data_IF_135535032279
#
_entry.id   IF_135535032279
#
_cell.length_a   1.000
_cell.length_b   1.000
_cell.length_c   1.000
_cell.angle_alpha   90.00
_cell.angle_beta   90.00
_cell.angle_gamma   90.00
#
_symmetry.space_group_name_H-M   'P 1'
#
loop_
_entity.id
_entity.type
_entity.pdbx_description
1 polymer ?
#
# COMPACT_ATOMS: atom_id res chain seq x y z
N UNK A 1 -0.32 32.00 8.91
CA UNK A 1 -0.48 30.82 8.64
C UNK A 1 0.49 30.50 8.01
N UNK A 2 1.20 29.40 7.61
CA UNK A 2 1.91 28.70 6.88
C UNK A 2 1.63 27.65 6.47
N UNK A 3 1.12 28.08 5.04
CA UNK A 3 0.29 27.06 4.29
C UNK A 3 1.33 26.17 3.81
N UNK A 4 2.04 24.77 4.35
CA UNK A 4 2.72 24.07 4.06
C UNK A 4 2.29 22.80 2.71
N UNK A 5 2.61 23.65 2.13
CA UNK A 5 2.07 22.99 0.72
C UNK A 5 3.64 21.90 0.49
N UNK A 6 3.25 20.80 1.52
CA UNK A 6 4.38 19.65 0.66
C UNK A 6 3.74 19.26 -0.48
N UNK A 7 4.62 18.90 -1.07
CA UNK A 7 4.42 18.59 -2.37
C UNK A 7 4.37 17.13 -2.51
N UNK A 8 3.38 16.67 -2.47
CA UNK A 8 3.10 15.23 -2.44
C UNK A 8 3.71 14.45 -3.67
N UNK A 9 4.47 13.27 -3.18
CA UNK A 9 5.46 12.70 -3.95
C UNK A 9 4.05 12.43 -4.64
N UNK A 10 4.85 12.42 -6.00
CA UNK A 10 4.10 11.77 -7.58
C UNK A 10 4.14 10.32 -7.43
N UNK A 11 2.92 9.65 -7.13
CA UNK A 11 2.92 8.43 -7.46
C UNK A 11 3.17 8.15 -8.96
N UNK A 12 3.67 7.04 -9.02
CA UNK A 12 3.66 6.50 -9.91
C UNK A 12 2.92 5.47 -10.58
N UNK A 13 2.83 4.56 -9.63
CA UNK A 13 1.80 3.34 -9.93
C UNK A 13 0.60 3.78 -8.98
N UNK A 14 0.28 4.33 -7.97
CA UNK A 14 -1.04 4.28 -7.39
C UNK A 14 -2.17 5.79 -7.71
N UNK A 15 -2.83 6.04 -8.67
CA UNK A 15 -3.34 7.16 -9.09
C UNK A 15 -3.76 8.02 -7.53
N UNK A 16 -3.07 9.33 -7.99
CA UNK A 16 -3.08 10.27 -7.11
C UNK A 16 -4.40 10.47 -6.42
N UNK A 17 -5.54 10.14 -7.22
CA UNK A 17 -6.92 10.35 -6.81
C UNK A 17 -7.59 9.15 -6.47
N UNK A 18 -6.66 8.20 -6.18
CA UNK A 18 -7.30 6.57 -6.11
C UNK A 18 -8.27 6.88 -4.48
N UNK A 19 -9.60 6.54 -4.99
CA UNK A 19 -10.47 6.16 -3.28
C UNK A 19 -10.06 4.80 -3.35
N UNK A 20 -9.57 4.83 -2.00
CA UNK A 20 -9.21 3.16 -1.31
C UNK A 20 -10.57 2.17 -0.70
N UNK A 21 -10.91 1.55 -2.27
CA UNK A 21 -12.17 0.99 -1.99
C UNK A 21 -11.60 -0.78 -2.78
N UNK A 22 -11.91 -1.88 -2.21
CA UNK A 22 -11.33 -2.86 -2.35
C UNK A 22 -10.94 -2.73 -4.29
N UNK A 23 -12.65 -2.76 -4.75
CA UNK A 23 -12.74 -2.76 -6.41
C UNK A 23 -11.05 -2.17 -7.24
N UNK A 24 -10.92 -0.77 -6.20
CA UNK A 24 -9.95 -0.09 -6.97
C UNK A 24 -8.86 -1.13 -6.48
N UNK A 25 -8.36 -1.47 -5.38
CA UNK A 25 -7.60 -1.67 -4.86
C UNK A 25 -6.90 -3.23 -5.48
N UNK A 26 -8.01 -4.37 -5.63
CA UNK A 26 -7.79 -5.45 -6.24
C UNK A 26 -7.03 -5.51 -7.45
N UNK A 27 -7.37 -4.48 -8.60
CA UNK A 27 -7.06 -4.71 -9.88
C UNK A 27 -5.12 -4.17 -9.67
N UNK A 28 -4.71 -3.32 -8.63
CA UNK A 28 -3.47 -3.49 -8.36
C UNK A 28 -2.40 -4.25 -7.60
N UNK A 29 -3.54 -4.94 -6.70
CA UNK A 29 -3.00 -5.99 -5.88
C UNK A 29 -2.81 -7.38 -6.87
N UNK A 30 -3.52 -7.48 -7.85
CA UNK A 30 -3.79 -9.06 -8.78
C UNK A 30 -2.62 -8.43 -10.02
N UNK A 31 -2.12 -7.52 -10.06
CA UNK A 31 -1.16 -6.56 -11.01
C UNK A 31 0.57 -7.03 -10.34
N UNK A 32 0.32 -6.79 -8.99
CA UNK A 32 1.83 -7.23 -8.53
C UNK A 32 1.72 -8.50 -8.08
N UNK A 33 0.81 -9.42 -8.19
CA UNK A 33 0.81 -10.49 -8.23
C UNK A 33 1.17 -11.22 -9.33
N UNK A 34 0.61 -11.11 -10.36
CA UNK A 34 0.63 -11.90 -11.86
C UNK A 34 2.00 -10.86 -12.22
N UNK A 35 2.25 -9.64 -11.93
CA UNK A 35 3.52 -9.19 -12.77
C UNK A 35 5.02 -10.43 -12.21
N UNK A 36 5.75 -10.60 -13.71
CA UNK A 36 7.16 -11.60 -13.51
C UNK A 36 7.95 -11.11 -13.53
N UNK A 37 8.62 -11.45 -12.72
CA UNK A 37 10.27 -10.75 -11.97
C UNK A 37 11.13 -11.80 -12.43
N UNK A 38 12.09 -11.01 -13.79
CA UNK A 38 12.95 -11.72 -14.42
C UNK A 38 14.53 -11.04 -14.60
N UNK A 39 14.53 -9.97 -13.63
CA UNK A 39 16.01 -9.20 -13.37
C UNK A 39 15.59 -8.79 -12.31
N UNK A 40 16.89 -8.02 -11.64
CA UNK A 40 16.62 -7.59 -10.09
C UNK A 40 16.68 -6.10 -10.10
N UNK A 41 16.51 -5.25 -11.55
CA UNK A 41 16.16 -3.99 -11.49
C UNK A 41 14.43 -3.71 -11.77
N UNK A 42 13.95 -4.87 -12.29
CA UNK A 42 12.29 -5.10 -12.16
C UNK A 42 11.87 -5.72 -11.03
N UNK A 43 12.65 -6.53 -10.22
CA UNK A 43 12.37 -7.03 -8.49
C UNK A 43 12.49 -5.12 -7.67
N UNK A 44 13.54 -4.57 -7.83
CA UNK A 44 13.32 -3.07 -7.40
C UNK A 44 12.42 -2.20 -7.69
N UNK A 45 11.74 -1.81 -8.81
CA UNK A 45 10.72 -1.68 -9.16
C UNK A 45 9.65 -2.46 -8.91
N UNK A 46 9.40 -3.95 -8.99
CA UNK A 46 8.24 -4.40 -8.10
C UNK A 46 7.87 -4.39 -6.74
N UNK A 47 9.19 -4.12 -5.86
CA UNK A 47 9.18 -3.57 -4.73
C UNK A 47 8.72 -2.17 -4.47
N UNK A 48 9.17 -1.24 -5.14
CA UNK A 48 8.68 0.02 -4.78
C UNK A 48 7.74 0.42 -5.51
N UNK A 49 6.66 -0.21 -6.25
CA UNK A 49 5.41 0.08 -6.74
C UNK A 49 4.40 -0.86 -5.66
N UNK A 50 4.80 -1.90 -4.79
CA UNK A 50 4.61 -2.43 -3.80
C UNK A 50 4.18 -1.58 -2.02
N UNK A 51 5.78 -1.00 -2.37
CA UNK A 51 6.01 -0.13 -0.85
C UNK A 51 5.03 1.11 -1.73
N UNK A 52 4.96 1.63 -2.70
CA UNK A 52 3.69 2.75 -2.92
C UNK A 52 2.33 2.79 -2.45
N UNK A 53 2.29 1.24 -2.83
CA UNK A 53 0.38 0.87 -2.92
C UNK A 53 0.43 0.74 -0.96
N UNK A 54 1.15 0.19 -0.29
CA UNK A 54 1.09 0.08 1.18
C UNK A 54 1.08 1.23 1.59
N UNK A 55 1.86 2.32 1.22
CA UNK A 55 1.90 3.60 1.82
C UNK A 55 0.96 4.51 1.82
N UNK A 56 -0.10 3.91 0.23
CA UNK A 56 -1.27 4.95 -0.03
C UNK A 56 -2.27 3.78 0.54
N UNK A 57 -2.48 3.07 0.87
CA UNK A 57 -3.15 2.51 2.39
C UNK A 57 -2.86 2.73 3.67
N UNK A 58 -1.72 2.96 4.03
CA UNK A 58 -1.88 3.36 5.55
C UNK A 58 -1.93 4.80 5.78
N UNK A 59 -1.35 5.41 4.63
CA UNK A 59 -1.94 7.19 4.46
C UNK A 59 -3.16 7.41 4.74
N UNK A 60 -4.34 6.51 3.98
CA UNK A 60 -5.80 6.47 3.62
C UNK A 60 -6.46 6.32 5.46
N UNK A 61 -5.90 4.81 5.77
CA UNK A 61 -5.98 4.43 6.89
C UNK A 61 -5.81 5.24 8.01
N UNK A 62 -4.41 5.52 8.21
CA UNK A 62 -3.90 6.77 9.50
C UNK A 62 -5.64 8.61 9.44
N UNK A 63 -5.86 8.72 7.97
CA UNK A 63 -6.76 9.64 7.96
C UNK A 63 -8.27 9.19 8.16
N UNK A 64 -8.33 8.17 7.86
CA UNK A 64 -10.09 7.62 8.47
C UNK A 64 -9.75 7.54 9.92
N UNK A 65 -8.67 7.23 10.82
CA UNK A 65 -8.87 7.21 12.00
C UNK A 65 -8.47 8.50 12.77
N UNK A 66 -7.70 9.22 12.15
CA UNK A 66 -7.36 10.70 12.54
C UNK A 66 -8.78 11.72 12.47
N UNK A 67 -9.62 11.35 11.34
CA UNK A 67 -11.29 11.67 11.38
C UNK A 67 -11.73 11.38 12.47
N UNK A 68 -12.42 10.14 12.41
CA UNK A 68 -12.89 9.47 13.52
C UNK A 68 -12.68 9.40 14.77
N UNK A 69 -11.48 9.77 14.94
CA UNK A 69 -10.83 10.39 16.30
C UNK A 69 -11.75 11.53 16.71
N UNK A 70 -11.63 12.33 15.38
CA UNK A 70 -11.61 13.83 16.18
C UNK A 70 -13.35 13.99 16.19
N UNK A 71 -14.06 13.38 15.67
CA UNK A 71 -15.76 13.41 15.82
C UNK A 71 -16.17 11.89 15.83
N UNK A 72 -16.08 11.59 16.95
CA UNK A 72 -16.43 9.77 17.39
C UNK A 72 -18.09 9.49 17.52
N UNK A 73 -19.03 10.85 17.63
CA UNK A 73 -20.01 10.97 17.20
C UNK A 73 -20.76 11.18 15.33
N UNK A 74 -20.20 10.74 14.85
CA UNK A 74 -20.01 10.92 13.16
C UNK A 74 -19.84 9.43 12.34
N UNK A 75 -21.10 8.93 12.76
CA UNK A 75 -21.16 7.64 12.25
C UNK A 75 -20.89 7.13 10.75
N UNK A 76 -20.88 8.09 10.37
CA UNK A 76 -20.19 8.10 8.72
C UNK A 76 -18.51 7.66 8.58
N UNK A 77 -17.94 8.42 9.89
CA UNK A 77 -16.18 8.54 9.61
C UNK A 77 -16.33 7.40 10.59
N UNK A 78 -16.90 6.37 11.37
CA UNK A 78 -17.00 5.32 12.10
C UNK A 78 -17.73 4.17 11.51
N UNK A 79 -18.18 4.11 10.07
CA UNK A 79 -18.61 3.36 9.28
C UNK A 79 -17.49 2.86 8.24
N UNK A 80 -16.88 4.62 7.76
CA UNK A 80 -15.78 4.23 6.59
C UNK A 80 -14.73 3.86 7.31
N UNK A 81 -14.24 4.01 8.71
CA UNK A 81 -13.33 3.23 9.39
C UNK A 81 -13.61 1.87 9.84
N UNK A 82 -14.85 1.46 10.23
CA UNK A 82 -15.23 -0.04 9.95
C UNK A 82 -14.41 -0.65 8.73
N UNK A 83 -15.46 -0.10 8.00
CA UNK A 83 -15.63 -0.88 6.39
C UNK A 83 -13.59 -1.23 6.13
N UNK A 84 -12.98 0.03 6.04
CA UNK A 84 -11.56 -0.23 6.11
C UNK A 84 -11.10 -1.94 6.76
N UNK A 85 -11.92 -1.80 8.11
CA UNK A 85 -11.41 -2.91 9.04
C UNK A 85 -11.75 -3.92 8.80
N UNK A 86 -13.17 -4.14 8.72
CA UNK A 86 -13.57 -5.33 8.15
C UNK A 86 -13.48 -5.64 6.71
N UNK A 87 -13.56 -5.25 5.53
CA UNK A 87 -13.59 -5.44 4.30
C UNK A 87 -12.59 -5.16 3.56
N UNK A 88 -11.52 -4.29 4.12
CA UNK A 88 -10.68 -4.06 3.03
C UNK A 88 -9.23 -4.88 3.36
N UNK A 89 -9.02 -4.73 4.88
CA UNK A 89 -8.07 -5.40 5.64
C UNK A 89 -7.86 -7.04 5.84
N UNK A 90 -9.11 -7.71 6.07
CA UNK A 90 -9.06 -9.36 5.51
C UNK A 90 -8.84 -9.68 4.29
N UNK A 91 -9.26 -8.50 3.32
CA UNK A 91 -8.88 -9.58 1.56
C UNK A 91 -7.27 -9.24 1.65
N UNK A 92 -6.78 -7.84 1.98
CA UNK A 92 -5.64 -7.30 1.56
C UNK A 92 -4.94 -8.40 2.45
N UNK A 93 -4.50 -8.79 3.45
CA UNK A 93 -4.03 -9.61 4.74
C UNK A 93 -3.48 -11.21 3.84
N UNK A 94 -4.00 -12.04 3.15
CA UNK A 94 -3.87 -13.02 2.19
C UNK A 94 -2.92 -12.39 1.26
N UNK A 95 -3.30 -11.15 0.27
CA UNK A 95 -2.35 -10.89 -0.67
C UNK A 95 -1.62 -10.47 -0.51
N UNK A 96 -0.98 -9.31 0.47
CA UNK A 96 0.16 -9.28 1.46
C UNK A 96 0.99 -10.37 1.80
N UNK A 97 0.49 -11.45 2.20
CA UNK A 97 1.25 -12.43 2.73
C UNK A 97 2.14 -13.18 1.07
N UNK A 98 0.96 -13.14 0.42
CA UNK A 98 1.29 -14.10 -0.94
C UNK A 98 2.42 -13.63 -2.18
N UNK A 99 2.38 -12.05 -1.49
CA UNK A 99 2.94 -10.92 -2.44
C UNK A 99 4.82 -11.33 -1.51
N UNK A 100 4.76 -11.17 -0.36
CA UNK A 100 5.83 -11.58 0.70
C UNK A 100 6.18 -12.43 0.00
N UNK A 101 5.91 -14.19 0.19
CA UNK A 101 6.02 -15.32 -0.42
C UNK A 101 6.60 -14.88 -1.80
N UNK A 102 6.30 -14.35 -2.35
CA UNK A 102 6.55 -14.17 -3.89
C UNK A 102 7.79 -13.71 -4.36
N UNK A 103 8.21 -12.64 -3.18
CA UNK A 103 9.17 -11.74 -3.21
C UNK A 103 10.33 -12.76 -2.55
N UNK A 104 10.30 -13.80 -1.45
CA UNK A 104 10.86 -14.54 -0.60
C UNK A 104 11.13 -15.97 -1.47
N UNK A 105 10.66 -16.35 -2.50
CA UNK A 105 10.81 -17.39 -3.39
C UNK A 105 11.32 -16.93 -4.52
N UNK A 106 11.65 -15.76 -4.60
CA UNK A 106 12.39 -15.31 -6.11
C UNK A 106 14.00 -15.50 -5.46
N UNK A 107 14.69 -15.84 -5.97
CA UNK A 107 16.37 -16.13 -5.91
C UNK A 107 16.76 -14.66 -6.22
N UNK A 108 16.51 -13.53 -7.07
CA UNK A 108 16.87 -12.73 -6.86
C UNK A 108 17.00 -11.50 -6.03
N UNK A 109 15.92 -12.21 -4.93
CA UNK A 109 16.02 -11.27 -3.62
C UNK A 109 17.31 -11.84 -2.85
N UNK A 110 18.24 -12.47 -3.07
CA UNK A 110 19.38 -12.48 -2.53
C UNK A 110 20.67 -11.78 -2.84
N UNK A 111 20.11 -11.03 -4.48
CA UNK A 111 20.90 -10.15 -4.93
C UNK A 111 20.26 -8.93 -4.51
N UNK A 112 19.23 -8.29 -3.72
CA UNK A 112 19.02 -7.28 -3.62
C UNK A 112 20.34 -6.77 -2.36
N UNK A 113 20.63 -5.61 -3.16
CA UNK A 113 21.22 -4.58 -2.08
C UNK A 113 20.88 -4.70 -0.28
N UNK A 114 21.49 -5.75 0.57
CA UNK A 114 21.43 -5.81 1.68
C UNK A 114 21.53 -4.32 2.56
N UNK A 115 22.51 -3.20 1.86
CA UNK A 115 22.57 -1.84 2.67
C UNK A 115 21.74 -1.25 1.90
N UNK A 116 20.95 -0.68 1.18
CA UNK A 116 19.81 -0.66 0.82
C UNK A 116 18.31 -1.07 1.31
N UNK A 117 18.11 -2.24 1.74
CA UNK A 117 17.13 -2.56 2.23
C UNK A 117 17.24 -3.18 3.74
N UNK A 118 18.64 -2.72 4.13
CA UNK A 118 18.18 -3.41 5.85
C UNK A 118 17.57 -2.79 6.48
N UNK A 119 16.46 -3.27 7.28
CA UNK A 119 15.96 -2.22 8.45
C UNK A 119 16.90 -2.68 9.87
N UNK A 120 16.94 -1.26 10.66
CA UNK A 120 17.46 -1.05 11.54
C UNK A 120 16.44 -1.03 12.82
#
# INVERSE_FOLDING_TARGET
>A
MIDLIIPKKIRSFVPQDLKITWENLEPLFNELLQRTISTVEELELWLKDKSELEAALEEDFAWRYIRMSCDTANEQLVADFQYFATEIDPKISPIANELNKKLIANELSEELDEQKYFVY
#
